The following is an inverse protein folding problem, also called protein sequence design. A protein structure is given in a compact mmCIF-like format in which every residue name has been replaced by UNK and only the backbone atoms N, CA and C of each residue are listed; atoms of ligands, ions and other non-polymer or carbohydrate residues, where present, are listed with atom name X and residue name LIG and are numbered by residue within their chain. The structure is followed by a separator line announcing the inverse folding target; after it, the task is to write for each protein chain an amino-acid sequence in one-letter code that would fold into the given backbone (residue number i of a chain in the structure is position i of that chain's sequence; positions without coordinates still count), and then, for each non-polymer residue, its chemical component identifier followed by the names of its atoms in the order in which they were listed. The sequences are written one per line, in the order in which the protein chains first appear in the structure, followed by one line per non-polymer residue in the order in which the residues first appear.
data_IF_616354687250
#
_entry.id   IF_616354687250
#
_cell.length_a   1.000
_cell.length_b   1.000
_cell.length_c   1.000
_cell.angle_alpha   90.00
_cell.angle_beta   90.00
_cell.angle_gamma   90.00
#
_symmetry.space_group_name_H-M   'P 1'
#
loop_
_entity.id
_entity.type
_entity.pdbx_description
1 polymer ?
#
# COMPACT_ATOMS: atom_id res chain seq x y z
N UNK A 1 5.84 6.78 1.20
CA UNK A 1 6.25 6.84 0.17
C UNK A 1 7.47 5.38 0.42
N UNK A 2 7.53 4.15 -0.36
CA UNK A 2 8.42 3.12 -0.01
C UNK A 2 9.82 3.36 -0.77
N UNK A 3 10.89 2.69 -0.13
CA UNK A 3 11.92 2.80 -0.85
C UNK A 3 12.43 1.39 -1.37
N UNK A 4 12.68 0.87 -2.32
CA UNK A 4 13.62 -0.41 -2.74
C UNK A 4 14.88 -0.08 -3.48
N UNK A 5 15.73 -0.89 -2.74
CA UNK A 5 17.07 -0.90 -2.87
C UNK A 5 17.53 -1.34 -4.23
N UNK A 6 18.49 -0.95 -4.63
CA UNK A 6 19.11 -1.75 -5.98
C UNK A 6 20.06 -2.69 -5.20
N UNK A 7 19.62 -4.37 -6.40
CA UNK A 7 19.76 -5.69 -5.65
C UNK A 7 18.26 -6.00 -4.96
N UNK A 8 17.72 -5.48 -4.70
CA UNK A 8 16.77 -6.63 -3.96
C UNK A 8 15.98 -7.09 -5.23
N UNK A 9 15.55 -8.96 -4.85
CA UNK A 9 14.76 -9.43 -6.22
C UNK A 9 13.29 -10.35 -4.88
N UNK A 10 12.97 -10.69 -6.12
CA UNK A 10 11.42 -10.92 -6.04
C UNK A 10 10.62 -10.17 -4.82
N UNK A 11 10.65 -8.85 -5.86
CA UNK A 11 9.87 -7.73 -4.84
C UNK A 11 8.67 -8.01 -5.29
N UNK A 12 7.06 -7.98 -4.51
CA UNK A 12 6.08 -8.29 -4.67
C UNK A 12 5.61 -7.02 -3.29
N UNK A 13 4.67 -5.63 -4.12
CA UNK A 13 4.04 -5.26 -3.50
C UNK A 13 1.90 -5.26 -4.17
N UNK A 14 1.73 -5.53 -2.79
CA UNK A 14 0.23 -5.61 -3.27
C UNK A 14 -0.56 -4.98 -2.82
N UNK A 15 -1.54 -3.77 -2.82
CA UNK A 15 -2.18 -3.31 -2.72
C UNK A 15 -3.86 -3.68 -2.25
N UNK A 16 -4.47 -3.70 -1.34
CA UNK A 16 -6.13 -4.06 -1.54
C UNK A 16 -7.33 -2.58 -0.63
N UNK A 17 -7.63 -1.73 -1.75
CA UNK A 17 -8.29 -1.03 -1.24
C UNK A 17 -9.87 -1.16 -0.57
N UNK A 18 -10.48 -0.55 -0.13
CA UNK A 18 -11.41 -0.76 0.19
C UNK A 18 -12.66 -0.33 -1.46
N UNK A 19 -13.67 -1.35 -1.46
CA UNK A 19 -14.25 -1.22 -2.71
C UNK A 19 -14.85 0.04 -3.07
N UNK A 20 -14.51 0.92 -4.01
CA UNK A 20 -14.34 2.51 -4.25
C UNK A 20 -13.45 3.58 -3.63
N UNK A 21 -12.44 2.95 -2.66
CA UNK A 21 -11.13 3.68 -2.79
C UNK A 21 -10.48 3.49 -3.91
N UNK A 22 -9.74 4.55 -4.62
CA UNK A 22 -8.69 4.81 -5.51
C UNK A 22 -7.56 4.86 -5.22
N UNK A 23 -6.55 3.64 -4.53
CA UNK A 23 -5.47 3.09 -4.29
C UNK A 23 -4.29 3.02 -4.75
N UNK A 24 -3.95 3.93 -6.38
CA UNK A 24 -2.93 3.62 -7.51
C UNK A 24 -1.54 3.64 -6.31
N UNK A 25 -1.02 2.94 -7.10
CA UNK A 25 0.36 2.59 -6.92
C UNK A 25 1.29 3.34 -8.15
N UNK A 26 2.39 3.87 -8.02
CA UNK A 26 3.05 4.58 -8.72
C UNK A 26 4.57 4.12 -8.70
N UNK A 27 5.34 3.76 -9.50
CA UNK A 27 7.12 2.97 -9.39
C UNK A 27 7.65 3.78 -9.85
N UNK A 28 8.64 4.90 -9.41
CA UNK A 28 9.80 5.81 -9.56
C UNK A 28 10.99 4.98 -9.83
N UNK A 29 11.84 5.66 -10.50
CA UNK A 29 13.48 5.89 -9.98
C UNK A 29 13.79 6.88 -9.17
N UNK A 30 14.71 7.23 -8.54
CA UNK A 30 15.16 8.31 -7.65
C UNK A 30 15.35 9.41 -9.02
N UNK A 31 15.75 9.09 -9.94
CA UNK A 31 15.86 10.56 -10.76
C UNK A 31 14.73 10.98 -12.10
N UNK A 32 13.43 10.63 -11.66
CA UNK A 32 12.32 10.61 -11.65
C UNK A 32 11.37 9.79 -13.03
N UNK A 33 12.56 9.06 -13.51
CA UNK A 33 11.32 8.09 -14.28
C UNK A 33 10.45 7.13 -13.71
N UNK A 34 8.98 7.48 -13.94
CA UNK A 34 7.71 6.58 -13.93
C UNK A 34 7.92 5.33 -14.73
N UNK A 35 8.32 4.10 -13.88
CA UNK A 35 7.99 2.77 -14.38
C UNK A 35 6.75 2.26 -14.75
N UNK A 36 6.00 2.17 -13.56
CA UNK A 36 4.51 1.63 -13.52
C UNK A 36 3.70 2.45 -13.17
N UNK A 37 2.56 2.54 -12.74
CA UNK A 37 1.49 3.27 -12.45
C UNK A 37 0.52 3.68 -13.66
N UNK A 38 -0.22 4.55 -12.94
CA UNK A 38 -0.80 5.73 -13.86
C UNK A 38 -0.02 7.15 -13.78
N UNK A 39 0.16 7.40 -15.41
CA UNK A 39 0.99 8.59 -15.47
C UNK A 39 0.40 9.70 -15.45
N UNK A 40 1.55 11.04 -14.91
CA UNK A 40 0.97 11.90 -14.71
C UNK A 40 1.14 12.69 -16.60
N UNK A 41 -0.40 13.43 -16.95
CA UNK A 41 -0.40 14.05 -17.93
C UNK A 41 -1.14 15.31 -17.80
N UNK A 42 -0.87 16.01 -19.00
CA UNK A 42 -1.40 17.45 -18.84
C UNK A 42 -2.61 17.05 -19.53
N UNK A 43 -4.17 17.70 -18.72
CA UNK A 43 -4.85 18.54 -19.30
C UNK A 43 -5.87 17.36 -18.67
N UNK A 44 -7.40 17.11 -19.44
CA UNK A 44 -8.35 16.38 -19.30
C UNK A 44 -8.10 14.32 -18.89
N UNK A 45 -7.02 14.20 -19.91
CA UNK A 45 -6.75 12.78 -19.40
C UNK A 45 -5.75 12.67 -18.32
N UNK A 46 -5.76 13.42 -17.12
CA UNK A 46 -4.45 13.24 -15.76
C UNK A 46 -5.74 12.53 -14.75
N UNK A 47 -5.16 11.87 -14.55
CA UNK A 47 -5.78 10.42 -13.38
C UNK A 47 -6.33 11.52 -12.39
N UNK A 48 -7.83 11.27 -12.06
CA UNK A 48 -8.01 11.23 -10.39
C UNK A 48 -7.34 11.79 -9.45
N UNK A 49 -6.54 10.66 -9.44
CA UNK A 49 -5.63 10.78 -7.88
C UNK A 49 -4.56 11.52 -7.81
N UNK A 50 -4.29 11.69 -9.13
CA UNK A 50 -3.38 12.83 -9.10
C UNK A 50 -4.05 14.44 -9.33
N UNK A 51 -5.16 14.94 -9.81
CA UNK A 51 -5.64 15.74 -9.60
C UNK A 51 -6.12 16.25 -8.07
N UNK A 52 -7.00 15.37 -7.59
CA UNK A 52 -7.13 15.78 -6.23
C UNK A 52 -6.12 15.78 -5.82
N UNK A 53 -4.58 15.15 -5.27
CA UNK A 53 -3.39 15.63 -5.05
C UNK A 53 -2.82 17.19 -5.29
N UNK A 54 -3.47 17.84 -6.33
CA UNK A 54 -3.42 19.02 -7.35
C UNK A 54 -1.93 18.71 -7.95
N UNK A 55 -1.76 17.63 -8.24
CA UNK A 55 -1.04 17.17 -9.71
C UNK A 55 -1.90 17.18 -11.09
N UNK A 56 -1.71 18.27 -11.85
CA UNK A 56 -2.94 18.69 -12.98
C UNK A 56 -2.24 18.62 -14.04
N UNK A 57 -1.07 18.36 -14.11
CA UNK A 57 -0.25 18.36 -15.31
C UNK A 57 1.61 18.22 -14.93
N UNK A 58 1.97 17.53 -16.12
CA UNK A 58 3.43 17.18 -15.89
C UNK A 58 4.28 18.38 -14.88
N UNK A 59 3.91 19.90 -15.25
CA UNK A 59 4.67 20.72 -14.48
C UNK A 59 4.55 20.32 -12.97
N UNK A 60 3.53 20.37 -12.56
CA UNK A 60 3.26 19.98 -11.24
C UNK A 60 3.83 18.80 -10.34
N UNK A 61 4.55 17.43 -11.47
CA UNK A 61 5.13 16.52 -10.81
C UNK A 61 6.51 17.21 -9.59
N UNK A 62 6.82 18.50 -10.11
CA UNK A 62 7.79 18.73 -9.20
C UNK A 62 7.60 19.17 -7.33
N UNK A 63 5.79 19.04 -7.72
CA UNK A 63 5.61 18.76 -6.02
C UNK A 63 6.03 17.59 -5.12
N UNK A 64 5.69 16.80 -6.01
CA UNK A 64 6.12 15.17 -5.56
C UNK A 64 7.43 14.47 -5.93
N UNK A 65 8.38 15.20 -6.57
CA UNK A 65 9.85 15.22 -7.24
C UNK A 65 10.73 15.75 -5.99
N UNK A 66 10.74 15.72 -4.80
CA UNK A 66 11.26 16.34 -3.59
C UNK A 66 12.69 16.01 -3.26
N UNK A 67 13.83 16.49 -2.98
CA UNK A 67 14.72 15.51 -2.23
C UNK A 67 14.17 15.08 -1.25
N UNK A 68 13.01 16.08 -0.16
CA UNK A 68 12.31 15.14 0.93
C UNK A 68 11.84 13.46 0.23
N UNK A 69 11.16 13.85 -0.37
CA UNK A 69 10.63 12.30 -0.75
C UNK A 69 11.75 11.54 -1.52
N UNK A 70 12.86 11.76 -1.50
CA UNK A 70 13.77 10.74 -1.91
C UNK A 70 14.43 10.73 -3.49
N UNK A 71 13.97 11.82 -3.88
CA UNK A 71 14.33 11.87 -5.32
C UNK A 71 15.25 12.53 -5.60
N UNK A 72 16.26 12.54 -6.65
CA UNK A 72 17.10 13.33 -6.92
C UNK A 72 17.06 14.84 -7.62
N UNK A 73 16.16 14.49 -8.57
CA UNK A 73 15.27 15.31 -9.75
C UNK A 73 14.11 15.46 -9.48
N UNK A 74 13.77 16.85 -9.68
CA UNK A 74 12.33 17.47 -9.81
C UNK A 74 11.84 16.73 -11.27
N UNK A 75 12.40 16.84 -12.22
CA UNK A 75 11.91 16.37 -13.79
C UNK A 75 11.16 15.17 -13.56
N UNK A 76 10.00 14.97 -14.27
CA UNK A 76 9.04 13.86 -14.62
C UNK A 76 9.52 13.31 -15.67
N UNK A 77 10.11 12.13 -16.03
CA UNK A 77 10.37 11.46 -17.09
C UNK A 77 9.69 9.86 -17.21
N UNK A 78 9.25 9.92 -18.40
CA UNK A 78 8.66 8.50 -19.19
C UNK A 78 9.93 7.62 -19.88
N UNK A 79 9.99 6.31 -19.83
CA UNK A 79 10.95 5.16 -20.27
C UNK A 79 10.79 5.29 -22.10
N UNK A 80 11.84 5.49 -22.37
CA UNK A 80 12.02 5.21 -23.79
C UNK A 80 12.46 6.26 -24.38
N UNK A 81 12.70 7.56 -23.47
CA UNK A 81 13.73 8.61 -24.15
C UNK A 81 15.38 8.52 -24.56
N UNK A 82 15.77 7.20 -24.55
CA UNK A 82 17.00 6.70 -25.12
C UNK A 82 17.91 6.33 -23.78
N UNK A 83 17.90 7.16 -22.56
CA UNK A 83 18.35 7.06 -21.33
C UNK A 83 17.84 5.96 -20.43
N UNK A 84 16.96 5.55 -20.91
CA UNK A 84 15.88 4.42 -19.76
C UNK A 84 15.24 3.32 -21.09
N UNK A 85 15.45 2.53 -21.68
CA UNK A 85 14.77 1.64 -22.42
C UNK A 85 13.29 0.64 -21.43
N UNK A 86 12.46 0.41 -22.51
CA UNK A 86 11.22 -0.07 -21.62
C UNK A 86 10.20 0.87 -22.01
N UNK A 87 8.85 0.95 -22.06
CA UNK A 87 7.68 1.20 -21.71
C UNK A 87 7.23 1.80 -20.91
N UNK A 88 6.19 3.05 -20.44
CA UNK A 88 5.75 3.02 -19.36
C UNK A 88 4.51 1.98 -19.25
N UNK A 89 4.87 1.09 -18.25
CA UNK A 89 3.70 -0.27 -17.77
C UNK A 89 3.00 0.43 -17.01
N UNK A 90 1.67 0.55 -18.02
CA UNK A 90 0.02 0.83 -17.87
C UNK A 90 -0.74 -0.10 -17.23
N UNK A 91 -0.14 -1.57 -17.02
CA UNK A 91 -0.51 -2.53 -16.75
C UNK A 91 -1.43 -3.31 -17.95
N UNK A 92 -1.01 -2.95 -19.07
CA UNK A 92 -1.80 -3.54 -20.23
C UNK A 92 -2.95 -3.44 -20.84
N UNK A 93 -3.49 -4.16 -22.02
CA UNK A 93 -4.42 -3.82 -22.92
C UNK A 93 -5.42 -4.69 -22.51
N UNK A 94 -5.38 -5.54 -21.37
CA UNK A 94 -6.84 -5.75 -20.48
C UNK A 94 -7.41 -5.31 -19.82
N UNK A 95 -7.80 -3.80 -19.98
CA UNK A 95 -8.63 -2.84 -18.88
C UNK A 95 -9.36 -3.48 -18.77
N UNK A 96 -10.21 -4.64 -18.74
CA UNK A 96 -11.93 -4.66 -19.37
C UNK A 96 -11.78 -6.50 -18.49
N UNK A 97 -10.95 -7.26 -18.27
CA UNK A 97 -11.17 -8.61 -18.59
C UNK A 97 -10.67 -9.16 -16.75
N UNK A 98 -12.12 -9.59 -16.04
CA UNK A 98 -12.45 -10.09 -14.55
C UNK A 98 -11.40 -10.94 -14.37
N UNK A 99 -10.32 -11.38 -14.48
CA UNK A 99 -9.13 -12.93 -14.77
C UNK A 99 -7.97 -12.19 -14.05
N UNK A 100 -7.13 -13.03 -13.12
CA UNK A 100 -5.89 -12.67 -12.19
C UNK A 100 -4.76 -12.43 -13.49
N UNK A 101 -4.79 -12.16 -14.35
CA UNK A 101 -3.94 -12.47 -15.72
C UNK A 101 -3.68 -11.34 -16.35
N UNK A 102 -3.99 -9.55 -16.03
CA UNK A 102 -4.30 -8.87 -16.98
C UNK A 102 -2.98 -8.06 -17.03
N UNK A 103 -2.04 -8.30 -15.83
CA UNK A 103 -0.38 -7.52 -15.57
C UNK A 103 0.56 -7.57 -16.87
N UNK A 104 0.55 -6.73 -17.44
CA UNK A 104 2.13 -6.35 -18.45
C UNK A 104 3.42 -6.46 -17.65
N UNK A 105 4.10 -7.66 -18.37
CA UNK A 105 5.11 -7.31 -17.84
C UNK A 105 6.41 -6.37 -18.46
N UNK A 106 6.66 -5.50 -18.22
CA UNK A 106 8.30 -4.48 -19.21
C UNK A 106 9.23 -4.56 -18.80
N UNK A 107 10.25 -5.19 -19.61
CA UNK A 107 11.68 -5.34 -19.13
C UNK A 107 12.25 -3.93 -19.32
N UNK A 108 13.10 -2.88 -18.70
CA UNK A 108 13.45 -1.95 -18.27
C UNK A 108 15.18 -2.35 -17.96
N UNK A 109 15.79 -1.07 -18.63
CA UNK A 109 17.23 -1.11 -18.73
C UNK A 109 17.79 0.11 -18.95
N UNK A 110 18.79 0.73 -17.94
CA UNK A 110 19.31 1.98 -18.19
C UNK A 110 19.82 2.46 -18.96
N UNK A 111 21.19 1.11 -19.08
CA UNK A 111 21.97 1.36 -20.49
C UNK A 111 21.93 0.29 -21.37
N UNK A 112 21.83 -0.19 -22.75
CA UNK A 112 21.99 -1.13 -23.16
C UNK A 112 23.65 -1.86 -22.82
N UNK A 113 22.75 -3.13 -22.14
CA UNK A 113 23.97 -4.53 -22.02
C UNK A 113 24.11 -3.84 -20.61
N UNK A 114 23.39 -2.47 -20.03
CA UNK A 114 23.20 -2.97 -18.66
C UNK A 114 22.27 -4.20 -17.75
N UNK A 115 22.06 -4.95 -16.50
CA UNK A 115 21.06 -5.72 -16.31
C UNK A 115 19.95 -5.03 -16.28
N UNK A 116 18.85 -6.26 -16.82
CA UNK A 116 17.54 -5.98 -16.88
C UNK A 116 16.74 -6.10 -15.75
N UNK A 117 15.55 -5.21 -15.73
CA UNK A 117 15.05 -5.28 -14.30
C UNK A 117 13.17 -5.36 -15.00
N UNK A 118 12.93 -6.51 -14.78
CA UNK A 118 11.47 -6.66 -15.20
C UNK A 118 10.42 -6.83 -14.38
N UNK A 119 9.41 -5.53 -14.50
CA UNK A 119 8.15 -5.13 -13.62
C UNK A 119 6.99 -5.71 -14.29
N UNK A 120 6.36 -6.46 -13.43
CA UNK A 120 4.93 -6.70 -13.61
C UNK A 120 3.90 -5.87 -12.99
N UNK A 121 2.91 -5.04 -13.84
CA UNK A 121 2.12 -4.46 -13.12
C UNK A 121 0.74 -5.30 -13.50
N UNK A 122 -0.44 -5.03 -12.52
CA UNK A 122 -1.43 -5.35 -12.65
C UNK A 122 -2.63 -3.97 -12.98
N UNK A 123 -2.36 -3.32 -12.43
CA UNK A 123 -3.38 -2.16 -12.11
C UNK A 123 -4.70 -2.72 -11.13
N UNK A 124 -5.27 -2.14 -10.51
CA UNK A 124 -7.00 -2.46 -10.48
C UNK A 124 -7.80 -2.00 -11.69
N UNK A 125 -9.15 -2.03 -11.81
CA UNK A 125 -9.83 -1.48 -12.81
C UNK A 125 -10.33 -0.20 -12.73
N UNK A 126 -9.75 0.61 -11.66
CA UNK A 126 -10.03 2.24 -11.86
C UNK A 126 -9.00 2.90 -11.89
N UNK A 127 -8.11 2.13 -12.17
CA UNK A 127 -6.55 2.85 -12.11
C UNK A 127 -6.50 4.35 -13.56
N UNK A 128 -7.75 4.47 -14.10
CA UNK A 128 -7.91 5.70 -14.87
C UNK A 128 -8.69 6.53 -15.29
N UNK A 129 -9.42 6.74 -13.98
CA UNK A 129 -10.63 7.44 -13.32
C UNK A 129 -10.42 8.75 -13.94
N UNK A 130 -11.16 9.17 -14.43
CA UNK A 130 -11.73 11.08 -14.36
C UNK A 130 -12.26 11.49 -13.13
N UNK A 131 -12.81 10.45 -12.30
CA UNK A 131 -14.31 11.02 -11.27
C UNK A 131 -14.17 9.81 -10.19
N UNK A 132 -14.38 10.33 -9.16
CA UNK A 132 -14.36 8.85 -8.00
C UNK A 132 -15.77 8.17 -8.65
N UNK A 133 -15.11 6.65 -8.68
CA UNK A 133 -16.36 6.32 -8.28
C UNK A 133 -17.66 6.04 -9.36
N UNK A 134 -16.70 6.20 -11.13
CA UNK A 134 -17.70 6.21 -11.94
C UNK A 134 -18.64 4.78 -11.92
N UNK A 135 -20.10 4.70 -11.35
CA UNK A 135 -20.80 4.06 -11.11
C UNK A 135 -20.19 2.89 -10.62
N UNK A 136 -21.15 1.85 -10.54
CA UNK A 136 -21.47 0.19 -9.66
C UNK A 136 -20.29 -0.52 -10.64
N UNK A 137 -18.91 -1.08 -10.00
CA UNK A 137 -17.92 -1.56 -11.03
C UNK A 137 -18.56 -2.76 -10.29
N UNK A 138 -18.90 -3.44 -11.95
CA UNK A 138 -19.54 -4.80 -12.01
C UNK A 138 -18.76 -5.71 -11.29
N UNK A 139 -19.19 -6.75 -10.58
CA UNK A 139 -18.05 -7.37 -10.04
C UNK A 139 -17.27 -7.50 -8.57
N UNK A 140 -17.58 -5.52 -8.43
CA UNK A 140 -17.60 -5.32 -7.01
C UNK A 140 -16.98 -6.21 -5.63
N UNK A 141 -18.41 -7.12 -5.77
CA UNK A 141 -18.05 -8.19 -4.94
C UNK A 141 -16.64 -9.55 -5.09
N UNK A 142 -16.01 -9.16 -6.14
CA UNK A 142 -14.77 -10.80 -6.10
C UNK A 142 -13.75 -9.18 -5.94
N UNK A 143 -12.80 -9.51 -4.83
CA UNK A 143 -11.93 -9.33 -3.61
C UNK A 143 -10.33 -9.38 -4.60
N UNK A 144 -10.70 -9.45 -6.09
CA UNK A 144 -9.38 -9.38 -6.69
C UNK A 144 -9.34 -7.83 -7.82
N UNK A 145 -10.61 -7.41 -7.86
CA UNK A 145 -11.01 -5.91 -8.35
C UNK A 145 -10.55 -4.78 -8.20
N UNK A 146 -10.53 -5.11 -6.53
CA UNK A 146 -9.70 -4.08 -5.99
C UNK A 146 -8.39 -4.17 -5.36
N UNK A 147 -7.54 -5.24 -6.19
CA UNK A 147 -5.98 -5.27 -5.96
C UNK A 147 -5.06 -4.97 -6.90
N UNK A 148 -4.15 -4.29 -6.44
CA UNK A 148 -2.95 -4.00 -8.03
C UNK A 148 -1.98 -4.25 -7.35
N UNK A 149 -1.10 -4.80 -8.12
CA UNK A 149 0.20 -5.68 -7.59
C UNK A 149 0.94 -5.18 -8.49
N UNK A 150 2.75 -4.59 -8.06
CA UNK A 150 3.49 -4.79 -8.56
C UNK A 150 4.75 -5.98 -8.10
N UNK A 151 5.00 -6.49 -9.33
CA UNK A 151 6.03 -7.80 -8.93
C UNK A 151 7.69 -7.69 -9.76
N UNK A 152 8.34 -7.13 -9.14
CA UNK A 152 9.94 -7.09 -9.75
C UNK A 152 10.60 -8.25 -9.35
N UNK A 153 11.38 -8.91 -10.36
CA UNK A 153 12.46 -9.64 -10.85
C UNK A 153 13.43 -9.66 -10.11
N UNK A 154 14.42 -8.16 -9.98
CA UNK A 154 15.74 -8.14 -9.36
C UNK A 154 15.67 -6.30 -9.73
N UNK A 155 15.79 -5.66 -8.97
CA UNK A 155 15.66 -4.20 -8.87
C UNK A 155 17.37 -3.42 -9.34
N UNK A 156 17.24 -3.37 -10.58
CA UNK A 156 18.68 -2.88 -11.09
C UNK A 156 19.26 -1.60 -10.60
N UNK A 157 18.32 -0.43 -9.89
CA UNK A 157 18.42 0.76 -9.49
C UNK A 157 17.41 1.30 -8.21
N UNK A 158 17.85 2.34 -7.56
CA UNK A 158 16.99 2.59 -6.68
C UNK A 158 15.76 2.81 -7.12
N UNK A 159 14.53 2.58 -6.14
CA UNK A 159 13.22 2.48 -6.83
C UNK A 159 12.28 3.55 -5.55
N UNK A 160 11.48 4.13 -5.67
CA UNK A 160 10.60 4.92 -5.20
C UNK A 160 8.97 4.23 -5.31
N UNK A 161 8.11 4.36 -4.66
CA UNK A 161 6.87 3.48 -4.68
C UNK A 161 6.14 4.61 -3.74
N UNK A 162 5.25 5.20 -4.96
CA UNK A 162 4.00 6.41 -4.51
C UNK A 162 2.86 5.55 -4.22
N UNK A 163 1.78 6.07 -3.52
CA UNK A 163 0.67 5.72 -3.44
C UNK A 163 -0.07 6.69 -3.78
N UNK A 164 -0.93 7.33 -5.18
CA UNK A 164 -0.96 8.36 -4.86
C UNK A 164 -3.00 8.39 -4.53
N UNK A 165 -3.34 7.22 -4.31
CA UNK A 165 -4.86 7.50 -3.86
C UNK A 165 -5.16 8.15 -2.51
N UNK A 166 -6.70 8.28 -2.11
CA UNK A 166 -6.90 8.68 -1.39
C UNK A 166 -8.08 7.29 -0.76
N UNK A 167 -7.61 6.82 0.46
CA UNK A 167 -9.03 6.17 0.91
C UNK A 167 -8.24 5.03 2.27
N UNK A 168 -8.95 4.17 2.64
CA UNK A 168 -8.45 2.70 3.79
C UNK A 168 -7.57 1.59 2.59
N UNK A 169 -6.81 1.45 2.47
CA UNK A 169 -6.20 0.11 1.94
C UNK A 169 -5.18 -0.21 3.28
N UNK A 170 -4.98 -1.87 2.16
CA UNK A 170 -3.96 -2.94 3.13
C UNK A 170 -2.96 -2.85 2.21
N UNK A 171 -1.99 -3.15 2.33
CA UNK A 171 -0.28 -3.05 1.55
C UNK A 171 0.41 -4.23 1.98
N UNK A 172 0.41 -5.19 1.69
CA UNK A 172 1.57 -6.10 1.98
C UNK A 172 2.57 -6.16 0.95
N UNK A 173 3.24 -6.03 1.50
CA UNK A 173 5.01 -6.25 0.29
C UNK A 173 5.79 -7.32 0.82
N UNK A 174 6.09 -8.23 0.18
CA UNK A 174 7.00 -8.90 0.33
C UNK A 174 8.04 -8.90 -0.60
N UNK A 175 9.53 -9.53 0.08
CA UNK A 175 10.94 -9.71 -0.89
C UNK A 175 11.32 -11.04 -0.85
N UNK A 176 12.29 -11.67 -1.68
CA UNK A 176 12.14 -12.72 -1.87
C UNK A 176 14.25 -12.82 -1.44
N UNK A 177 15.04 -12.05 -1.49
CA UNK A 177 16.20 -11.47 -1.31
C UNK A 177 16.74 -9.86 -1.41
N UNK A 178 17.24 -9.54 0.01
CA UNK A 178 17.67 -8.20 0.05
C UNK A 178 18.68 -8.08 -0.37
N UNK A 179 19.19 -6.62 -0.76
CA UNK A 179 20.62 -6.88 -0.91
C UNK A 179 21.46 -6.67 0.44
N UNK A 180 22.04 -7.77 0.35
CA UNK A 180 23.28 -7.50 1.76
C UNK A 180 24.43 -6.09 1.86
N UNK A 181 24.74 -5.60 2.34
CA UNK A 181 24.96 -4.69 3.24
C UNK A 181 27.06 -4.92 3.10
N UNK A 182 26.83 -5.03 2.10
CA UNK A 182 28.04 -5.45 1.80
C UNK A 182 29.34 -4.28 1.70
N UNK A 183 29.79 -4.04 3.43
CA UNK A 183 30.83 -3.55 3.60
C UNK A 183 32.06 -3.66 3.19
N UNK A 184 32.55 -3.58 1.61
CA UNK A 184 33.36 -3.74 0.91
C UNK A 184 34.71 -2.68 1.40
N UNK A 185 34.95 -2.88 2.46
CA UNK A 185 36.55 -2.12 2.54
C UNK A 185 37.55 -2.37 1.55
N UNK A 186 37.85 -1.31 1.14
CA UNK A 186 38.81 -1.64 0.15
C UNK A 186 40.62 -2.42 0.35
N UNK A 187 40.48 -3.74 -0.11
CA UNK A 187 41.33 -4.61 0.36
C UNK A 187 42.78 -3.77 -0.33
N UNK A 188 43.70 -3.41 0.77
CA UNK A 188 44.68 -2.73 0.89
C UNK A 188 44.87 -1.87 2.01
N UNK A 189 45.68 -1.84 3.26
CA UNK A 189 46.37 -1.13 4.15
C UNK A 189 45.62 -0.49 5.33
N UNK A 190 45.34 -1.22 6.51
CA UNK A 190 44.51 -0.61 8.04
C UNK A 190 43.33 -1.06 7.73
N UNK A 191 42.81 -1.81 8.69
CA UNK A 191 41.38 -1.88 8.97
C UNK A 191 41.10 -1.00 10.01
N UNK A 192 41.77 0.27 9.98
CA UNK A 192 41.94 1.43 10.98
C UNK A 192 41.26 2.59 10.35
N UNK A 193 40.22 3.00 10.66
CA UNK A 193 39.89 4.38 10.31
C UNK A 193 41.15 5.34 11.03
N UNK A 194 42.31 4.92 11.56
CA UNK A 194 43.10 5.63 11.49
C UNK A 194 43.76 6.61 10.48
N UNK A 195 43.50 7.52 10.58
CA UNK A 195 44.35 9.09 9.92
C UNK A 195 43.99 8.27 8.40
N UNK A 196 43.14 9.05 7.59
CA UNK A 196 42.96 9.41 6.02
C UNK A 196 44.10 10.51 5.88
N UNK A 197 45.34 10.55 6.63
CA UNK A 197 46.03 11.84 6.37
C UNK A 197 46.01 12.15 4.80
N UNK A 198 46.09 13.88 4.70
CA UNK A 198 45.81 14.81 3.59
C UNK A 198 47.17 15.24 3.10
N UNK A 199 48.02 15.34 4.17
CA UNK A 199 49.33 15.87 3.96
C UNK A 199 50.04 15.50 2.48
N UNK A 200 50.14 14.94 1.66
CA UNK A 200 50.76 15.16 0.52
C UNK A 200 49.63 14.57 -0.59
N UNK A 201 49.79 15.24 -2.19
CA UNK A 201 49.11 15.02 -2.67
C UNK A 201 48.49 13.87 -3.38
N UNK A 202 49.56 13.25 -3.16
CA UNK A 202 49.55 11.68 -3.71
C UNK A 202 48.31 10.54 -2.60
N UNK A 203 48.52 11.14 -1.41
CA UNK A 203 47.89 10.83 -0.17
C UNK A 203 46.08 11.76 -0.23
N UNK A 204 46.13 13.01 -0.54
CA UNK A 204 44.94 13.54 -0.35
C UNK A 204 44.13 12.58 -2.05
N UNK A 205 44.72 12.11 -3.06
CA UNK A 205 43.91 11.40 -4.39
C UNK A 205 43.57 9.90 -3.86
N UNK A 206 44.20 9.69 -2.62
CA UNK A 206 43.75 8.20 -2.88
C UNK A 206 42.77 8.55 -1.31
N UNK A 207 42.69 9.65 -0.52
CA UNK A 207 41.67 9.64 0.27
C UNK A 207 40.53 10.13 -0.33
N UNK A 208 40.08 10.76 -1.32
CA UNK A 208 38.90 10.98 -2.05
C UNK A 208 38.08 9.49 -2.55
N UNK A 209 38.52 8.57 -3.04
CA UNK A 209 37.85 7.49 -3.64
C UNK A 209 37.47 6.63 -1.55
N UNK A 210 38.07 6.53 -0.96
CA UNK A 210 37.97 6.07 0.33
C UNK A 210 36.59 6.77 1.18
N UNK A 211 37.03 8.13 0.71
CA UNK A 211 35.46 8.81 1.35
C UNK A 211 34.20 8.88 1.14
N UNK A 212 34.23 8.72 -0.62
CA UNK A 212 33.08 8.89 -1.53
C UNK A 212 33.02 7.49 -1.13
N UNK A 213 33.29 6.37 -1.33
CA UNK A 213 32.81 5.49 -0.88
C UNK A 213 32.04 4.59 0.63
N UNK A 214 33.02 5.36 1.56
CA UNK A 214 32.87 5.49 2.99
C UNK A 214 31.02 6.81 2.99
N UNK A 215 31.10 7.27 2.03
CA UNK A 215 29.80 7.82 2.31
C UNK A 215 28.86 7.18 1.44
N UNK A 216 29.07 6.30 0.33
CA UNK A 216 28.17 5.65 -0.45
C UNK A 216 27.66 4.39 0.62
N UNK A 217 28.34 3.70 1.45
CA UNK A 217 27.93 2.85 2.51
C UNK A 217 27.51 3.25 3.59
N UNK A 218 27.80 4.96 4.28
CA UNK A 218 26.47 5.56 5.19
C UNK A 218 25.16 5.76 4.24
N UNK A 219 25.35 6.15 3.19
CA UNK A 219 24.53 6.51 2.37
C UNK A 219 23.52 5.18 1.87
N UNK A 220 23.93 4.53 2.03
CA UNK A 220 23.28 2.55 1.91
C UNK A 220 22.47 2.07 3.07
N UNK A 221 23.41 1.92 3.92
CA UNK A 221 23.15 1.91 5.38
C UNK A 221 22.02 2.83 6.36
N UNK A 222 21.85 4.33 5.64
CA UNK A 222 20.83 5.18 5.98
C UNK A 222 19.45 4.94 5.63
N UNK A 223 19.81 4.74 4.13
CA UNK A 223 18.90 4.18 3.04
C UNK A 223 18.17 2.99 3.72
N UNK A 224 18.96 1.32 4.00
CA UNK A 224 18.06 0.60 4.52
C UNK A 224 17.40 1.01 5.89
N UNK A 225 18.37 1.58 6.73
CA UNK A 225 17.72 1.68 8.09
C UNK A 225 16.17 2.69 7.65
N UNK A 226 16.02 3.56 6.54
CA UNK A 226 14.75 4.20 6.43
C UNK A 226 14.12 3.67 6.05
N UNK A 227 14.08 2.07 4.91
CA UNK A 227 13.42 1.20 4.68
C UNK A 227 12.90 0.52 5.51
N UNK A 228 13.55 -0.62 6.63
CA UNK A 228 13.65 -0.38 7.78
C UNK A 228 12.50 -0.16 8.75
N UNK A 229 12.15 1.43 8.84
CA UNK A 229 11.48 2.56 9.94
C UNK A 229 10.34 2.38 8.96
N UNK A 230 10.48 2.87 7.57
CA UNK A 230 9.29 2.60 6.90
C UNK A 230 8.05 1.00 6.89
N UNK A 231 8.69 0.35 7.21
CA UNK A 231 8.36 -1.26 7.28
C UNK A 231 8.10 -1.07 9.18
N UNK A 232 8.50 -0.64 9.47
CA UNK A 232 7.81 -0.53 11.35
C UNK A 232 6.57 0.24 11.22
N UNK A 233 7.01 1.48 10.70
CA UNK A 233 5.72 2.18 10.61
C UNK A 233 4.62 1.94 9.78
N UNK A 234 4.46 1.07 8.57
CA UNK A 234 3.60 0.33 8.17
C UNK A 234 3.07 -0.73 8.99
N UNK A 235 4.14 -1.55 9.81
CA UNK A 235 3.88 -2.46 10.18
C UNK A 235 2.50 -2.28 11.25
N UNK A 236 3.07 -1.20 12.25
CA UNK A 236 2.26 -0.31 13.65
C UNK A 236 1.32 0.08 13.32
N UNK A 237 0.71 0.60 11.60
CA UNK A 237 -0.20 1.56 11.17
C UNK A 237 -1.05 0.08 10.91
N UNK A 238 -1.15 -0.79 10.16
CA UNK A 238 -1.74 -1.92 10.00
C UNK A 238 -2.08 -2.61 11.42
N UNK A 239 -1.24 -3.25 12.41
CA UNK A 239 -1.59 -3.57 13.80
C UNK A 239 -3.18 -2.37 14.74
N UNK A 240 -2.65 -0.82 14.33
CA UNK A 240 -3.38 -0.25 14.68
C UNK A 240 -4.96 -0.34 14.21
N UNK A 241 -4.77 -0.39 12.61
CA UNK A 241 -6.08 -1.08 12.24
C UNK A 241 -6.89 -1.81 12.54
N UNK A 242 -6.17 -3.10 12.53
CA UNK A 242 -6.51 -4.51 13.03
C UNK A 242 -6.85 -4.36 14.62
N UNK A 243 -6.30 -3.68 15.48
CA UNK A 243 -6.50 -3.85 16.99
C UNK A 243 -8.25 -2.90 16.78
N UNK A 244 -8.33 -1.69 15.92
CA UNK A 244 -9.39 -0.85 16.34
C UNK A 244 -10.70 -1.63 15.38
N UNK A 245 -9.93 -2.86 14.55
CA UNK A 245 -11.14 -3.70 14.09
C UNK A 245 -11.70 -4.47 14.60
N UNK A 246 -11.11 -5.49 15.42
CA UNK A 246 -10.98 -6.45 16.71
C UNK A 246 -12.26 -6.29 18.11
N UNK A 247 -11.53 -4.90 18.11
CA UNK A 247 -12.24 -3.88 19.21
C UNK A 247 -13.93 -3.70 18.79
N UNK A 248 -14.12 -2.96 17.54
CA UNK A 248 -14.89 -2.64 16.66
C UNK A 248 -16.09 -4.33 16.69
N UNK A 249 -15.24 -5.35 16.29
CA UNK A 249 -16.00 -6.60 16.22
C UNK A 249 -16.36 -7.07 17.87
N UNK A 250 -15.48 -6.91 18.48
CA UNK A 250 -15.74 -7.05 20.12
C UNK A 250 -17.27 -6.68 20.32
N UNK A 251 -17.23 -4.96 19.75
CA UNK A 251 -18.03 -4.33 21.03
C UNK A 251 -19.29 -4.84 19.72
N UNK A 252 -19.44 -5.11 18.61
CA UNK A 252 -20.77 -5.69 18.10
C UNK A 252 -21.17 -6.90 18.82
N UNK A 253 -20.30 -7.91 19.03
CA UNK A 253 -20.31 -9.43 19.90
C UNK A 253 -21.49 -8.89 20.97
N UNK A 254 -20.52 -8.33 21.50
CA UNK A 254 -21.27 -8.00 23.14
C UNK A 254 -22.54 -6.93 23.21
N UNK A 255 -22.45 -6.46 21.88
CA UNK A 255 -23.79 -5.74 21.87
C UNK A 255 -24.67 -6.31 22.01
N UNK A 256 -24.88 -7.57 20.69
CA UNK A 256 -25.32 -8.38 20.39
C UNK A 256 -25.66 -9.81 20.71
N UNK A 257 -25.01 -10.03 21.93
CA UNK A 257 -25.07 -10.54 23.33
C UNK A 257 -26.08 -10.23 24.29
N UNK A 258 -25.69 -8.79 24.43
CA UNK A 258 -26.56 -8.01 25.55
C UNK A 258 -27.82 -7.85 24.96
N UNK A 259 -28.38 -7.68 23.49
CA UNK A 259 -29.18 -6.88 22.94
C UNK A 259 -29.99 -8.69 23.16
N UNK A 260 -29.69 -10.16 22.97
CA UNK A 260 -29.95 -11.10 23.15
C UNK A 260 -30.22 -11.40 24.75
N UNK A 261 -30.00 -11.24 25.48
CA UNK A 261 -30.17 -11.27 27.08
C UNK A 261 -31.47 -10.44 27.66
N UNK A 262 -31.33 -9.08 26.72
CA UNK A 262 -31.87 -8.47 27.29
C UNK A 262 -33.41 -9.00 26.85
N UNK A 263 -33.51 -9.41 25.30
CA UNK A 263 -34.62 -10.36 24.71
C UNK A 263 -35.20 -10.99 25.24
N UNK A 264 -34.83 -11.88 25.93
CA UNK A 264 -35.35 -13.44 27.19
C UNK A 264 -35.59 -12.84 28.53
N UNK A 265 -34.49 -11.70 28.60
CA UNK A 265 -35.09 -11.23 30.35
C UNK A 265 -36.59 -10.57 29.75
N UNK A 266 -36.42 -9.78 28.97
CA UNK A 266 -38.09 -9.06 28.36
C UNK A 266 -39.51 -10.28 28.57
N UNK A 267 -38.62 -11.47 27.77
CA UNK A 267 -39.43 -12.48 27.08
C UNK A 267 -39.83 -13.34 28.30
N UNK A 268 -38.83 -13.07 29.70
CA UNK A 268 -39.37 -13.73 31.01
C UNK A 268 -39.83 -12.46 31.84
N UNK A 269 -39.83 -11.30 31.62
CA UNK A 269 -41.15 -10.39 32.28
C UNK A 269 -42.23 -10.66 31.91
N UNK A 270 -42.61 -10.72 30.34
CA UNK A 270 -44.07 -10.90 29.86
C UNK A 270 -44.84 -11.75 30.15
N UNK A 271 -43.95 -13.89 30.61
CA UNK A 271 -44.24 -14.54 30.75
C UNK A 271 -45.01 -14.00 32.04
N UNK A 272 -44.11 -14.42 32.50
CA UNK A 272 -44.11 -13.74 34.21
C UNK A 272 -45.86 -12.89 34.63
N UNK A 273 -45.89 -11.89 33.63
CA UNK A 273 -46.92 -11.26 33.90
C UNK A 273 -48.45 -11.65 32.87
N UNK A 274 -47.77 -12.06 32.35
CA UNK A 274 -49.17 -13.04 31.46
C UNK A 274 -49.56 -14.36 32.43
N UNK A 275 -48.81 -15.30 33.04
CA UNK A 275 -48.70 -16.41 34.18
C UNK A 275 -49.89 -15.60 34.98
N UNK A 276 -49.21 -14.36 35.64
CA UNK A 276 -50.17 -14.17 36.79
C UNK A 276 -51.90 -13.46 36.05
N UNK A 277 -51.71 -13.11 34.77
CA UNK A 277 -52.55 -12.67 34.72
C UNK A 277 -54.25 -13.78 33.89
N UNK A 278 -52.66 -14.60 33.61
CA UNK A 278 -53.75 -16.40 33.07
C UNK A 278 -54.36 -16.52 34.70
N UNK A 279 -53.96 -17.26 35.76
CA UNK A 279 -53.99 -17.05 37.13
C UNK A 279 -55.22 -16.57 37.38
N UNK A 280 -55.61 -15.28 37.49
CA UNK A 280 -56.30 -14.05 37.98
C UNK A 280 -57.37 -14.84 37.11
N UNK A 281 -57.37 -14.74 35.85
CA UNK A 281 -58.71 -15.00 34.92
C UNK A 281 -59.07 -16.25 35.09
N UNK A 282 -58.60 -17.73 35.44
CA UNK A 282 -58.62 -18.92 35.62
C UNK A 282 -59.44 -19.18 37.23
N UNK A 283 -58.45 -18.44 38.09
CA UNK A 283 -59.22 -17.81 39.05
C UNK A 283 -61.03 -17.18 39.45
N UNK A 284 -61.00 -16.47 38.23
CA UNK A 284 -62.69 -15.98 38.26
C UNK A 284 -63.22 -16.37 37.53
N UNK A 285 -63.18 -17.40 36.79
CA UNK A 285 -63.86 -18.53 35.85
C UNK A 285 -64.84 -19.19 36.86
N UNK A 286 -64.35 -20.00 37.80
CA UNK A 286 -64.95 -20.84 38.46
C UNK A 286 -66.20 -19.87 39.25
N UNK A 287 -65.94 -18.93 40.05
CA UNK A 287 -66.85 -17.73 40.21
C UNK A 287 -67.91 -17.35 39.56
N UNK A 288 -67.63 -17.37 38.43
CA UNK A 288 -69.04 -16.79 37.80
C UNK A 288 -69.53 -18.27 37.14
N UNK A 289 -69.27 -19.16 37.11
CA UNK A 289 -69.77 -20.46 36.77
C UNK A 289 -70.58 -20.57 37.79
N UNK A 290 -70.53 -20.86 39.25
CA UNK A 290 -71.01 -21.16 40.61
C UNK A 290 -71.89 -19.63 40.43
N UNK A 291 -71.67 -18.43 40.12
CA UNK A 291 -73.00 -17.55 40.24
C UNK A 291 -74.47 -17.96 39.01
N UNK A 292 -73.82 -18.83 37.61
CA UNK A 292 -74.80 -19.56 37.14
C UNK A 292 -75.86 -20.40 37.70
N UNK A 293 -75.21 -21.45 38.03
CA UNK A 293 -75.75 -22.39 39.18
C UNK A 293 -76.74 -22.56 40.47
N UNK A 294 -76.47 -21.03 40.98
CA UNK A 294 -77.32 -20.67 42.23
C UNK A 294 -78.38 -19.56 41.93
N UNK A 295 -78.71 -19.28 40.50
CA UNK A 295 -79.87 -18.88 39.79
C UNK A 295 -80.98 -19.09 39.26
#
# INVERSE_FOLDING_TARGET
MSYIPKGAKGVEIIIDGLPGAEDDIQLFTRDGYHLAGTKIEDGADNDYTWRANGITGTADAAKIMTAENGFLSGDYKLPGDGVMSGTFNDGGATKDTWSLGGGSTVAFQRTAGSGEMHITYSGDYDRLQDTPNKGSIPGRDNPDTTRERIYIDEVTEDLLVIISGKGIFNIDTTWGDMPKVTATLPEGSDANLSVLSIETQARAQRALPRVDQAMINTNSIRAHLGSMQNRLENTVTNLEIQAENLQASESRISDADAAGEMTEFARSQILTRTATAMLAQANSLPGLLAGLLNG
#
